data_IF_243748956891
#
_entry.id   IF_243748956891
#
_cell.length_a   1.000
_cell.length_b   1.000
_cell.length_c   1.000
_cell.angle_alpha   90.00
_cell.angle_beta   90.00
_cell.angle_gamma   90.00
#
_symmetry.space_group_name_H-M   'P 1'
#
loop_
_entity.id
_entity.type
_entity.pdbx_description
1 polymer ?
#
# COMPACT_ATOMS: atom_id res chain seq x y z
N UNK A 1 0.34 12.71 1.89
CA UNK A 1 -0.10 11.80 2.78
C UNK A 1 -1.33 12.12 3.71
N UNK A 2 -2.40 11.48 3.98
CA UNK A 2 -3.55 11.73 4.94
C UNK A 2 -3.39 10.53 5.76
N UNK A 3 -3.61 11.33 6.87
CA UNK A 3 -3.77 10.39 8.01
C UNK A 3 -5.03 10.50 8.92
N UNK A 4 -5.66 9.42 9.51
CA UNK A 4 -7.05 9.43 10.04
C UNK A 4 -6.86 8.54 10.95
N UNK A 5 -7.75 8.39 11.67
CA UNK A 5 -8.00 7.81 13.38
C UNK A 5 -9.49 7.88 13.12
N UNK A 6 -9.96 6.35 13.37
CA UNK A 6 -11.23 6.03 13.55
C UNK A 6 -12.16 5.09 14.02
N UNK A 7 -13.09 4.81 14.83
CA UNK A 7 -13.48 3.73 15.14
C UNK A 7 -14.11 2.85 13.78
N UNK A 8 -13.64 1.54 14.13
CA UNK A 8 -13.91 0.56 12.97
C UNK A 8 -14.09 -1.01 13.58
N UNK A 9 -15.12 -1.45 13.26
CA UNK A 9 -15.30 -2.90 13.80
C UNK A 9 -14.72 -3.66 15.21
N UNK A 10 -15.38 -2.84 15.71
CA UNK A 10 -14.82 -3.33 17.66
C UNK A 10 -13.56 -2.87 18.21
N UNK A 11 -12.88 -2.24 16.96
CA UNK A 11 -11.38 -1.54 17.78
C UNK A 11 -11.61 0.54 17.04
N UNK A 12 -10.03 0.63 16.97
CA UNK A 12 -10.30 2.19 16.54
C UNK A 12 -8.74 1.90 15.30
N UNK A 13 -8.69 2.15 14.11
CA UNK A 13 -8.24 2.43 13.04
C UNK A 13 -7.21 3.23 12.88
N UNK A 14 -6.09 3.12 12.30
CA UNK A 14 -5.47 4.37 11.96
C UNK A 14 -4.93 4.18 10.30
N UNK A 15 -4.82 5.11 9.95
CA UNK A 15 -4.66 4.83 8.66
C UNK A 15 -3.71 6.02 7.97
N UNK A 16 -2.24 5.26 6.78
CA UNK A 16 -1.74 6.86 6.51
C UNK A 16 -1.87 5.91 5.14
N UNK A 17 -2.44 7.00 4.28
CA UNK A 17 -2.79 6.89 2.56
C UNK A 17 -2.15 8.17 1.61
N UNK A 18 -1.32 7.54 0.60
CA UNK A 18 -0.90 8.42 -0.43
C UNK A 18 -1.80 8.00 -1.44
N UNK A 19 -1.56 8.79 -3.24
CA UNK A 19 -2.13 8.26 -4.10
C UNK A 19 -1.11 8.35 -5.33
N UNK A 20 -0.57 7.32 -6.31
CA UNK A 20 -0.01 7.55 -7.43
C UNK A 20 -0.25 8.44 -8.12
N UNK A 21 0.79 9.05 -8.77
CA UNK A 21 1.18 10.00 -9.36
C UNK A 21 0.35 9.79 -10.92
N UNK A 22 0.31 8.53 -11.15
CA UNK A 22 -0.82 7.71 -12.63
C UNK A 22 -2.12 7.74 -12.07
N UNK A 23 -3.07 8.12 -13.32
CA UNK A 23 -4.24 6.96 -13.17
C UNK A 23 -4.64 6.21 -13.31
N UNK A 24 -5.09 5.13 -12.66
CA UNK A 24 -5.18 3.98 -13.57
C UNK A 24 -6.81 3.57 -13.71
N UNK A 25 -7.13 3.39 -15.07
CA UNK A 25 -8.46 3.91 -15.46
C UNK A 25 -9.27 5.53 -15.37
N UNK A 26 -10.11 5.32 -14.17
CA UNK A 26 -10.48 7.09 -13.73
C UNK A 26 -10.21 7.25 -12.53
N UNK A 27 -9.46 6.49 -11.35
CA UNK A 27 -8.83 7.26 -10.41
C UNK A 27 -7.50 6.37 -10.40
N UNK A 28 -7.04 6.94 -9.46
CA UNK A 28 -5.47 6.79 -9.28
C UNK A 28 -5.44 5.26 -7.70
N UNK A 29 -4.51 5.19 -8.08
CA UNK A 29 -3.95 3.80 -6.91
C UNK A 29 -3.70 4.72 -5.47
N UNK A 30 -4.31 3.91 -4.49
CA UNK A 30 -3.96 4.38 -3.19
C UNK A 30 -2.86 3.56 -2.46
N UNK A 31 -1.91 3.85 -2.02
CA UNK A 31 -1.46 3.33 -1.20
C UNK A 31 -1.54 3.23 0.04
N UNK A 32 -1.78 2.35 0.90
CA UNK A 32 -2.30 2.51 2.23
C UNK A 32 -1.61 1.58 3.52
N UNK A 33 -1.65 2.38 4.38
CA UNK A 33 -0.91 1.81 5.47
C UNK A 33 -2.15 1.83 6.63
N UNK A 34 -2.29 0.58 7.30
CA UNK A 34 -3.60 0.59 8.18
C UNK A 34 -2.84 -0.52 9.36
N UNK A 35 -3.50 0.41 10.85
CA UNK A 35 -2.98 -0.33 11.77
C UNK A 35 -4.38 -0.76 12.71
N UNK A 36 -5.04 -1.76 12.76
CA UNK A 36 -6.15 -1.81 14.06
C UNK A 36 -5.64 -2.66 15.07
N UNK A 37 -7.00 -2.19 16.01
CA UNK A 37 -6.59 -2.41 17.59
C UNK A 37 -6.64 -4.08 17.69
N UNK A 38 -7.47 -4.88 16.78
CA UNK A 38 -7.50 -5.77 16.58
C UNK A 38 -7.13 -6.76 15.25
N UNK A 39 -6.90 -6.67 14.18
CA UNK A 39 -6.59 -6.93 13.29
C UNK A 39 -4.73 -6.74 12.77
N UNK A 40 -4.07 -5.95 14.01
CA UNK A 40 -2.84 -5.52 13.34
C UNK A 40 -2.69 -4.68 12.49
N UNK A 41 -1.40 -4.54 11.93
CA UNK A 41 -1.32 -3.51 10.75
C UNK A 41 -0.40 -4.68 9.41
N UNK A 42 -1.05 -3.32 8.30
CA UNK A 42 -1.64 -4.25 6.96
C UNK A 42 -1.00 -2.97 6.39
N UNK A 43 -0.10 -3.17 4.70
CA UNK A 43 0.00 -2.54 3.89
C UNK A 43 -0.72 -2.88 2.44
N UNK A 44 -1.17 -2.32 1.81
CA UNK A 44 -1.86 -2.54 0.56
C UNK A 44 -2.19 -1.41 -0.32
N UNK A 45 -2.11 -1.91 -1.83
CA UNK A 45 -2.39 -1.01 -2.72
C UNK A 45 -3.79 -1.42 -3.23
N UNK A 46 -4.44 0.21 -3.09
CA UNK A 46 -6.22 -0.01 -3.90
C UNK A 46 -6.54 0.63 -5.34
N UNK A 47 -7.12 0.09 -6.24
CA UNK A 47 -7.40 0.51 -7.44
C UNK A 47 -8.55 -0.29 -7.34
N UNK A 48 -9.38 1.01 -8.09
CA UNK A 48 -10.97 0.57 -8.31
C UNK A 48 -11.66 0.21 -9.17
N UNK A 49 -10.81 0.74 -10.46
CA UNK A 49 -11.22 0.22 -11.82
C UNK A 49 -10.20 0.54 -12.80
N UNK A 50 -9.79 0.04 -13.40
CA UNK A 50 -10.21 -1.23 -13.67
C UNK A 50 -9.91 -2.57 -12.47
N UNK A 51 -9.24 -2.41 -10.92
CA UNK A 51 -9.00 -3.11 -10.54
C UNK A 51 -7.14 -3.62 -10.81
N UNK A 52 -7.05 -4.10 -9.64
CA UNK A 52 -5.61 -5.03 -9.57
C UNK A 52 -5.89 -6.52 -9.40
N UNK A 53 -4.63 -6.52 -10.23
CA UNK A 53 -4.65 -8.02 -10.03
C UNK A 53 -3.20 -8.73 -9.61
N UNK A 54 -3.14 -9.91 -9.04
CA UNK A 54 -2.21 -10.31 -7.95
C UNK A 54 -2.73 -11.96 -8.30
N UNK A 55 -2.05 -12.57 -9.16
CA UNK A 55 -1.56 -14.35 -9.41
C UNK A 55 -1.45 -14.71 -7.64
N UNK A 56 -1.82 -15.60 -7.50
CA UNK A 56 -1.61 -16.62 -6.18
C UNK A 56 -0.35 -16.84 -5.91
N UNK A 57 0.11 -16.32 -4.52
CA UNK A 57 2.00 -15.82 -4.70
C UNK A 57 2.75 -14.91 -5.67
N UNK A 58 1.52 -13.50 -5.33
CA UNK A 58 2.48 -13.07 -6.81
C UNK A 58 3.69 -12.29 -5.69
N UNK A 59 4.41 -11.47 -6.70
CA UNK A 59 5.42 -11.17 -6.44
C UNK A 59 5.57 -9.61 -6.91
N UNK A 60 6.06 -8.39 -6.13
CA UNK A 60 5.42 -7.16 -6.46
C UNK A 60 6.92 -6.46 -6.31
N UNK A 61 7.30 -6.10 -7.72
CA UNK A 61 8.87 -5.20 -7.92
C UNK A 61 8.71 -4.03 -7.56
N UNK A 62 9.46 -3.60 -7.05
CA UNK A 62 9.40 -2.23 -6.96
C UNK A 62 10.94 -1.43 -6.89
N UNK A 63 10.91 0.28 -6.93
CA UNK A 63 12.24 0.31 -6.88
C UNK A 63 11.80 1.88 -5.91
N UNK A 64 12.89 1.54 -4.66
CA UNK A 64 12.73 2.93 -4.00
C UNK A 64 14.05 4.00 -4.46
N UNK A 65 13.72 5.63 -4.56
CA UNK A 65 14.39 6.28 -5.39
C UNK A 65 15.15 5.59 -6.34
N UNK A 66 16.31 6.15 -6.15
CA UNK A 66 16.86 5.44 -7.56
C UNK A 66 18.30 3.92 -7.49
N UNK A 67 17.92 2.76 -6.22
CA UNK A 67 18.43 2.04 -5.81
C UNK A 67 17.95 1.16 -6.63
N UNK A 68 18.60 -0.36 -5.98
CA UNK A 68 18.04 -1.43 -6.97
C UNK A 68 16.98 -1.35 -6.66
N UNK A 69 16.14 -2.19 -7.85
CA UNK A 69 14.54 -3.01 -7.08
C UNK A 69 14.74 -4.37 -6.40
N UNK A 70 13.61 -4.15 -5.82
CA UNK A 70 13.80 -5.10 -5.16
C UNK A 70 12.19 -5.93 -4.84
N UNK A 71 12.08 -7.09 -4.30
CA UNK A 71 10.27 -7.48 -4.80
C UNK A 71 10.13 -8.04 -3.72
N UNK A 72 8.66 -7.99 -3.17
CA UNK A 72 8.37 -8.35 -1.97
C UNK A 72 7.11 -9.36 -2.19
N UNK A 73 6.84 -10.30 -1.34
CA UNK A 73 5.75 -11.13 -2.06
C UNK A 73 4.38 -10.35 -1.66
N UNK A 74 3.29 -10.48 -2.16
CA UNK A 74 1.87 -9.98 -2.14
C UNK A 74 1.18 -10.89 -2.39
N UNK A 75 -0.60 -10.82 -1.82
CA UNK A 75 -1.27 -11.53 -1.83
C UNK A 75 -2.76 -10.49 -2.35
N UNK A 76 -3.76 -11.03 -3.00
CA UNK A 76 -5.08 -10.82 -2.84
C UNK A 76 -5.95 -10.82 -1.48
N UNK A 77 -6.72 -10.17 -1.11
CA UNK A 77 -8.22 -10.38 -0.17
C UNK A 77 -8.64 -11.33 -0.20
N UNK A 78 -9.14 -12.33 0.80
CA UNK A 78 -10.08 -13.42 0.34
C UNK A 78 -11.18 -12.71 -0.07
N UNK A 79 -11.63 -11.68 0.12
CA UNK A 79 -12.99 -11.14 -0.14
C UNK A 79 -13.13 -10.52 -1.82
N UNK A 80 -11.96 -10.63 -2.49
CA UNK A 80 -11.94 -10.47 -4.10
C UNK A 80 -12.11 -9.39 -4.40
N UNK A 81 -11.74 -7.86 -3.39
CA UNK A 81 -11.47 -6.32 -2.98
C UNK A 81 -10.49 -6.18 -4.48
N UNK A 82 -10.26 -5.53 -4.74
CA UNK A 82 -9.41 -5.26 -5.76
C UNK A 82 -8.11 -4.10 -5.01
N UNK A 83 -7.62 -5.31 -4.66
CA UNK A 83 -6.13 -4.38 -3.76
C UNK A 83 -4.99 -5.52 -3.55
N UNK A 84 -4.29 -5.42 -3.66
CA UNK A 84 -3.10 -6.28 -3.47
C UNK A 84 -2.45 -5.90 -1.81
N UNK A 85 -2.47 -6.74 -1.28
CA UNK A 85 -1.53 -6.61 0.39
C UNK A 85 -0.22 -7.01 -0.03
N UNK A 86 0.79 -6.05 0.55
CA UNK A 86 2.40 -6.58 0.46
C UNK A 86 2.35 -7.16 1.93
N UNK A 87 3.09 -8.30 1.98
CA UNK A 87 3.62 -8.92 2.62
C UNK A 87 4.18 -9.19 3.90
N UNK A 88 5.02 -8.19 3.58
CA UNK A 88 6.43 -8.21 4.55
C UNK A 88 6.38 -6.29 4.56
N UNK A 89 5.06 -6.55 5.38
CA UNK A 89 4.82 -4.92 5.80
C UNK A 89 5.49 -4.03 6.30
N UNK A 90 6.07 -5.00 7.54
CA UNK A 90 7.47 -3.87 8.30
C UNK A 90 8.66 -3.54 7.39
N UNK A 91 9.02 -4.65 6.28
CA UNK A 91 10.04 -4.23 5.53
C UNK A 91 9.99 -2.84 4.51
N UNK A 92 8.21 -2.95 4.08
CA UNK A 92 8.19 -2.07 3.63
C UNK A 92 7.91 -0.64 3.88
N UNK A 93 7.59 -0.43 4.67
CA UNK A 93 7.49 0.42 5.44
C UNK A 93 8.94 1.75 6.23
N UNK A 94 9.60 -0.16 6.42
CA UNK A 94 11.17 0.71 6.83
C UNK A 94 11.94 1.71 5.78
N UNK A 95 11.60 1.03 4.49
CA UNK A 95 12.12 1.60 3.01
C UNK A 95 11.33 2.69 3.20
N UNK A 96 10.26 2.88 3.04
CA UNK A 96 9.20 4.16 3.07
C UNK A 96 9.90 5.73 3.84
N UNK A 97 10.05 5.16 4.96
CA UNK A 97 10.74 6.29 6.11
C UNK A 97 12.01 6.83 5.34
N UNK A 98 12.66 5.88 4.63
CA UNK A 98 14.10 6.35 4.42
C UNK A 98 13.67 6.67 2.33
N UNK A 99 13.07 6.94 1.90
CA UNK A 99 12.64 7.37 0.97
C UNK A 99 12.11 8.34 0.62
N UNK A 100 11.74 8.89 -0.91
CA UNK A 100 11.24 10.13 -1.16
C UNK A 100 10.77 9.53 -2.46
N UNK A 101 10.62 8.44 -2.86
CA UNK A 101 9.48 7.98 -3.70
C UNK A 101 9.68 6.89 -3.90
N UNK A 102 9.12 5.98 -4.63
CA UNK A 102 8.83 4.44 -4.79
C UNK A 102 8.19 4.57 -6.18
N UNK A 103 8.63 3.38 -7.03
CA UNK A 103 7.90 2.92 -8.00
C UNK A 103 7.50 1.63 -8.25
N UNK A 104 6.33 1.12 -8.18
CA UNK A 104 5.71 -0.16 -7.95
C UNK A 104 5.02 -0.51 -9.04
N UNK A 105 5.55 -1.64 -9.76
CA UNK A 105 4.94 -2.59 -11.05
C UNK A 105 3.44 -3.36 -10.28
N UNK A 106 2.76 -3.09 -11.12
CA UNK A 106 1.25 -3.89 -10.61
C UNK A 106 0.77 -4.30 -11.97
N UNK A 107 0.12 -5.35 -12.08
CA UNK A 107 -0.49 -5.96 -12.92
C UNK A 107 -2.10 -5.43 -12.69
N UNK A 108 -2.79 -4.99 -13.90
CA UNK A 108 -3.95 -4.37 -14.16
C UNK A 108 -4.46 -5.06 -15.15
N UNK A 109 -5.82 -5.96 -14.52
CA UNK A 109 -6.95 -6.30 -14.72
C UNK A 109 -7.27 -5.80 -16.17
N UNK A 110 -6.96 -6.98 -17.76
CA UNK A 110 -7.06 -6.98 -18.69
C UNK A 110 -6.30 -6.11 -19.40
N UNK A 111 -4.85 -5.45 -18.86
CA UNK A 111 -3.72 -4.64 -19.46
C UNK A 111 -2.57 -5.58 -18.98
N UNK A 112 -1.84 -4.55 -19.88
CA UNK A 112 0.11 -5.06 -19.36
C UNK A 112 0.16 -4.78 -18.18
N UNK A 113 1.02 -4.78 -17.79
CA UNK A 113 1.73 -4.55 -16.03
C UNK A 113 2.04 -3.09 -16.33
N UNK A 114 1.79 -2.26 -15.38
CA UNK A 114 1.94 -1.09 -15.07
C UNK A 114 2.91 -0.29 -14.17
N UNK A 115 3.71 0.79 -14.26
CA UNK A 115 4.47 1.71 -13.09
C UNK A 115 3.91 2.42 -12.55
N UNK A 116 3.89 2.06 -10.91
CA UNK A 116 2.84 2.92 -10.50
C UNK A 116 3.50 4.01 -9.75
N UNK A 117 3.77 5.76 -9.63
CA UNK A 117 5.23 5.81 -8.61
C UNK A 117 4.09 6.92 -8.02
N UNK A 118 4.89 6.80 -6.82
CA UNK A 118 4.21 7.37 -5.48
C UNK A 118 5.34 8.30 -4.47
N UNK A 119 5.01 9.47 -4.09
CA UNK A 119 5.88 10.51 -3.80
C UNK A 119 5.68 10.15 -2.40
N UNK A 120 6.61 9.30 -1.81
CA UNK A 120 6.62 8.67 -0.34
C UNK A 120 6.82 9.65 0.97
N UNK A 121 8.06 10.43 -0.02
CA UNK A 121 8.63 11.91 0.93
C UNK A 121 7.73 12.55 1.96
N UNK A 122 8.09 12.92 3.10
CA UNK A 122 7.19 13.30 3.95
C UNK A 122 6.20 12.29 4.82
N UNK A 123 6.44 11.63 4.63
CA UNK A 123 5.94 10.35 5.81
C UNK A 123 6.19 10.27 6.98
N UNK A 124 5.41 10.88 7.97
CA UNK A 124 5.77 10.90 9.20
C UNK A 124 5.15 9.44 9.94
N UNK A 125 5.63 8.96 10.55
CA UNK A 125 5.50 7.93 11.54
C UNK A 125 4.92 8.31 12.89
N UNK A 126 5.11 9.20 13.35
CA UNK A 126 4.24 10.00 14.59
C UNK A 126 2.90 10.04 14.52
N UNK A 127 2.50 10.75 12.95
CA UNK A 127 1.27 10.87 12.55
C UNK A 127 0.44 9.04 12.23
N UNK A 128 1.11 8.49 11.72
CA UNK A 128 0.63 6.93 11.75
C UNK A 128 0.54 6.02 13.28
N UNK A 129 0.06 6.79 14.41
CA UNK A 129 0.11 6.10 15.34
C UNK A 129 0.09 5.11 16.04
N UNK A 130 0.62 4.36 16.43
CA UNK A 130 0.68 2.96 16.92
C UNK A 130 -0.82 3.00 18.20
N UNK A 131 -1.86 2.41 17.62
CA UNK A 131 -2.93 1.96 18.67
C UNK A 131 -2.93 1.72 19.76
N UNK A 132 -3.73 2.73 20.85
CA UNK A 132 -3.65 2.38 22.05
C UNK A 132 -3.25 1.08 22.62
N UNK A 133 -2.45 0.85 23.37
CA UNK A 133 -2.22 -0.68 24.05
C UNK A 133 -2.96 -0.82 25.32
N UNK A 134 -3.99 -2.05 25.44
CA UNK A 134 -4.82 -2.17 26.69
C UNK A 134 -4.11 -2.92 27.58
#
# INVERSE_FOLDING_TARGET
>A
WSYQISPMAGGTQSTATIYSNEDLGAEKVRLVFRRHTEWGQSVFLYGSEPGLSCAKNCRVSMTFDDNKPITLDGSIPPTGEPAIFIEEDKKFIAQVEKAKSVAIEVTVKGKPSSTLHFDVGGYDATRFQPLPQK
#
